data_IF_732379332998
#
_entry.id   IF_732379332998
#
_cell.length_a   1.000
_cell.length_b   1.000
_cell.length_c   1.000
_cell.angle_alpha   90.00
_cell.angle_beta   90.00
_cell.angle_gamma   90.00
#
_symmetry.space_group_name_H-M   'P 1'
#
loop_
_entity.id
_entity.type
_entity.pdbx_description
1 polymer ?
#
# COMPACT_ATOMS: atom_id res chain seq x y z
N UNK A 1 -3.85 -27.64 4.84
CA UNK A 1 -4.13 -26.70 4.12
C UNK A 1 -3.52 -25.40 3.25
N UNK A 2 -3.34 -24.91 2.43
CA UNK A 2 -3.11 -23.63 1.71
C UNK A 2 -3.34 -22.90 1.97
N UNK A 3 -2.50 -21.85 2.33
CA UNK A 3 -3.25 -20.14 2.91
C UNK A 3 -2.98 -19.29 2.13
N UNK A 4 -3.92 -19.03 1.27
CA UNK A 4 -4.19 -18.41 0.02
C UNK A 4 -3.69 -17.09 0.34
N UNK A 5 -2.46 -16.67 -0.23
CA UNK A 5 -2.43 -14.58 0.43
C UNK A 5 -3.57 -13.74 -1.30
N UNK A 6 -3.84 -13.05 -0.22
CA UNK A 6 -4.94 -11.80 -1.16
C UNK A 6 -4.58 -10.64 -0.61
N UNK A 7 -4.33 -10.04 -1.44
CA UNK A 7 -4.22 -8.61 -1.73
C UNK A 7 -5.55 -7.28 -1.58
N UNK A 8 -5.73 -6.43 -1.19
CA UNK A 8 -6.61 -5.82 -1.55
C UNK A 8 -6.50 -4.19 -1.12
N UNK A 9 -6.91 -3.28 -1.91
CA UNK A 9 -6.79 -2.05 -1.98
C UNK A 9 -7.20 -1.96 -0.52
N UNK A 10 -6.80 -0.79 0.11
CA UNK A 10 -7.32 -0.20 1.40
C UNK A 10 -7.54 0.69 2.10
N UNK A 11 -6.88 1.90 1.18
CA UNK A 11 -7.07 3.48 0.80
C UNK A 11 -6.54 3.93 0.01
N UNK A 12 -6.71 5.03 0.17
CA UNK A 12 -6.03 5.78 -1.09
C UNK A 12 -6.11 7.18 -0.91
N UNK A 13 -4.69 7.65 -0.63
CA UNK A 13 -4.33 9.13 -0.56
C UNK A 13 -3.90 10.28 -1.85
N UNK A 14 -4.39 11.31 -1.25
CA UNK A 14 -3.87 12.46 -1.99
C UNK A 14 -2.55 13.32 -1.56
N UNK A 15 -1.70 13.35 -2.17
CA UNK A 15 -0.55 14.05 -1.99
C UNK A 15 -0.39 14.87 -3.01
N UNK A 16 -0.43 16.63 -2.72
CA UNK A 16 0.43 17.04 -3.33
C UNK A 16 -0.09 16.96 -5.00
N UNK A 17 -1.19 16.68 -4.76
CA UNK A 17 -2.44 16.58 -6.37
C UNK A 17 -1.93 15.54 -6.87
N UNK A 18 -1.16 14.50 -6.14
CA UNK A 18 -1.55 12.80 -6.81
C UNK A 18 -1.92 11.85 -6.22
N UNK A 19 -2.61 11.06 -6.74
CA UNK A 19 -3.31 10.35 -6.02
C UNK A 19 -2.16 8.70 -5.84
N UNK A 20 -2.03 8.46 -4.52
CA UNK A 20 -1.77 7.00 -4.14
C UNK A 20 -2.51 5.83 -3.92
N UNK A 21 -2.82 4.82 -4.16
CA UNK A 21 -3.29 3.80 -3.95
C UNK A 21 -1.96 2.94 -2.53
N UNK A 22 -3.02 2.31 -1.82
CA UNK A 22 -2.69 1.69 -0.75
C UNK A 22 -2.76 0.24 -0.60
N UNK A 23 -2.56 -0.94 -1.04
CA UNK A 23 -2.88 -1.99 -1.09
C UNK A 23 -2.37 -2.78 0.49
N UNK A 24 -3.37 -3.49 1.03
CA UNK A 24 -2.47 -4.10 2.05
C UNK A 24 -2.71 -5.79 1.76
N UNK A 25 -1.60 -6.47 1.96
CA UNK A 25 -1.02 -7.92 1.77
C UNK A 25 -1.21 -8.84 2.24
N UNK A 26 -2.48 -9.84 2.80
CA UNK A 26 -3.01 -10.55 3.38
C UNK A 26 -2.76 -11.72 3.58
N UNK A 27 -2.78 -13.30 4.71
CA UNK A 27 -2.51 -14.43 4.64
C UNK A 27 -3.89 -14.86 5.19
N UNK A 28 -4.06 -15.87 4.45
CA UNK A 28 -5.55 -16.34 4.92
C UNK A 28 -6.70 -15.55 5.40
N UNK A 29 -7.17 -15.44 6.28
CA UNK A 29 -8.45 -14.57 7.04
C UNK A 29 -7.41 -14.17 8.02
N UNK A 30 -6.63 -13.67 7.71
CA UNK A 30 -5.84 -12.48 8.73
C UNK A 30 -6.80 -10.87 8.95
N UNK A 31 -7.09 -10.71 9.59
CA UNK A 31 -7.79 -9.02 9.84
C UNK A 31 -6.52 -8.03 9.55
N UNK A 32 -5.67 -8.15 10.06
CA UNK A 32 -4.14 -7.45 9.86
C UNK A 32 -3.70 -7.24 8.76
N UNK A 33 -3.07 -6.65 7.80
CA UNK A 33 -2.22 -6.86 6.55
C UNK A 33 -0.74 -7.26 7.04
N UNK A 34 -0.04 -7.86 6.31
CA UNK A 34 1.25 -8.31 6.80
C UNK A 34 2.12 -7.42 6.46
N UNK A 35 1.93 -6.70 4.88
CA UNK A 35 2.65 -5.23 4.71
C UNK A 35 1.79 -4.74 3.83
N UNK A 36 1.89 -3.39 3.54
CA UNK A 36 1.42 -2.52 2.14
C UNK A 36 2.59 -2.19 1.05
N UNK A 37 1.49 -2.16 -0.13
CA UNK A 37 2.16 -1.24 -0.95
C UNK A 37 1.86 -0.29 -1.75
N UNK A 38 2.60 1.13 -1.98
CA UNK A 38 1.90 2.17 -2.15
C UNK A 38 1.84 1.92 -4.08
N UNK A 39 1.09 2.19 -4.90
CA UNK A 39 1.24 2.73 -6.29
C UNK A 39 0.68 3.96 -6.57
N UNK A 40 1.44 4.55 -7.38
CA UNK A 40 0.83 6.19 -7.68
C UNK A 40 0.05 5.45 -8.69
N UNK A 41 -1.58 6.18 -8.72
CA UNK A 41 -2.86 5.86 -9.09
C UNK A 41 -2.78 6.53 -10.84
N UNK A 42 -1.90 7.48 -11.34
CA UNK A 42 -1.38 7.97 -12.58
C UNK A 42 -0.88 7.37 -13.54
N UNK A 43 0.36 6.21 -13.03
CA UNK A 43 0.99 5.42 -14.04
C UNK A 43 0.87 3.98 -13.81
N UNK A 44 0.90 3.72 -12.21
CA UNK A 44 0.84 2.03 -11.82
C UNK A 44 1.84 2.10 -10.94
N UNK A 45 2.95 3.18 -11.12
CA UNK A 45 4.11 3.35 -10.38
C UNK A 45 4.17 2.56 -9.07
N UNK A 46 4.97 1.41 -8.42
CA UNK A 46 5.30 0.82 -7.45
C UNK A 46 6.48 2.38 -6.38
N UNK A 47 5.81 2.88 -5.61
CA UNK A 47 6.55 4.01 -4.76
C UNK A 47 7.00 3.43 -3.24
N UNK A 48 6.15 2.71 -2.98
CA UNK A 48 6.79 1.96 -1.46
C UNK A 48 6.21 0.66 -1.94
N UNK A 49 7.56 -0.33 -1.08
CA UNK A 49 7.43 -1.99 -1.36
C UNK A 49 7.23 -2.32 -0.26
N UNK A 50 6.87 -3.79 0.76
CA UNK A 50 7.12 -4.61 2.02
C UNK A 50 6.77 -3.44 3.29
N UNK A 51 6.32 -2.39 2.68
CA UNK A 51 5.86 -1.49 4.30
C UNK A 51 5.73 -2.19 5.39
N UNK A 52 6.24 -2.19 6.68
CA UNK A 52 5.76 -3.00 7.97
C UNK A 52 4.65 -2.52 8.52
N UNK A 53 3.87 -1.41 8.09
CA UNK A 53 3.24 -0.42 9.21
C UNK A 53 2.13 0.50 7.66
N UNK A 54 1.11 1.04 8.13
CA UNK A 54 0.38 1.38 7.28
C UNK A 54 1.13 3.12 6.72
N UNK A 55 1.34 3.54 5.34
CA UNK A 55 2.08 5.06 5.04
C UNK A 55 1.34 5.87 5.52
N UNK A 56 2.16 6.70 6.00
CA UNK A 56 1.54 8.24 6.17
C UNK A 56 1.75 8.96 4.81
N UNK A 57 1.19 10.42 4.77
CA UNK A 57 1.24 11.26 3.83
C UNK A 57 2.81 11.27 3.47
N UNK A 58 3.36 11.71 4.78
CA UNK A 58 4.64 12.35 5.37
C UNK A 58 5.70 11.11 4.79
N UNK A 59 5.48 9.81 5.19
CA UNK A 59 5.61 9.00 4.84
C UNK A 59 6.41 8.79 3.21
N UNK A 60 5.01 8.85 2.49
CA UNK A 60 4.95 8.50 0.86
C UNK A 60 5.58 9.95 0.57
N UNK A 61 5.24 11.07 0.68
CA UNK A 61 6.13 11.98 0.57
C UNK A 61 7.83 11.72 0.76
N UNK A 62 8.70 11.38 1.54
CA UNK A 62 9.73 10.85 1.90
C UNK A 62 10.16 9.66 0.78
N UNK A 63 8.96 8.96 0.32
CA UNK A 63 9.93 7.96 -1.22
C UNK A 63 9.83 8.44 -2.78
N UNK A 64 8.86 9.76 -2.71
CA UNK A 64 9.05 10.48 -3.71
C UNK A 64 10.30 11.20 -4.50
N UNK A 65 11.40 11.27 -3.17
CA UNK A 65 12.55 12.19 -3.20
C UNK A 65 13.43 11.13 -3.31
#
# INVERSE_FOLDING_TARGET
MQLKETTRKIAVLDIDGESFEVDGHYRGKESRARWYTVTRSRDGSVTGDHLSKFPTCAKIRSLLH
#
